data_IF_437571656693
#
_entry.id   IF_437571656693
#
_cell.length_a   1.000
_cell.length_b   1.000
_cell.length_c   1.000
_cell.angle_alpha   90.00
_cell.angle_beta   90.00
_cell.angle_gamma   90.00
#
_symmetry.space_group_name_H-M   'P 1'
#
loop_
_entity.id
_entity.type
_entity.pdbx_description
1 polymer ?
#
# COMPACT_ATOMS: atom_id res chain seq x y z
N UNK A 1 -17.49 2.95 33.49
CA UNK A 1 -17.70 3.43 32.19
C UNK A 1 -17.41 2.72 31.27
N UNK A 2 -18.45 2.23 30.20
CA UNK A 2 -17.70 1.33 29.26
C UNK A 2 -16.76 2.51 28.21
N UNK A 3 -15.77 2.48 27.53
CA UNK A 3 -14.45 3.47 26.97
C UNK A 3 -15.65 3.19 25.39
N UNK A 4 -15.81 4.18 24.64
CA UNK A 4 -16.23 4.40 23.44
C UNK A 4 -15.13 4.48 22.14
N UNK A 5 -15.38 3.10 21.50
CA UNK A 5 -14.44 3.95 19.95
C UNK A 5 -15.89 4.11 18.90
N UNK A 6 -15.30 4.76 18.11
CA UNK A 6 -15.74 5.65 17.14
C UNK A 6 -15.26 5.20 15.92
N UNK A 7 -15.72 4.40 14.71
CA UNK A 7 -14.81 3.76 13.68
C UNK A 7 -15.37 4.26 12.48
N UNK A 8 -14.22 5.23 11.57
CA UNK A 8 -14.30 5.72 10.45
C UNK A 8 -13.84 4.71 9.20
N UNK A 9 -14.67 4.46 8.08
CA UNK A 9 -14.24 3.28 6.60
C UNK A 9 -14.68 2.27 7.64
N UNK A 10 -14.13 1.25 6.48
CA UNK A 10 -14.20 -0.36 6.77
C UNK A 10 -12.73 -0.55 7.55
N UNK A 11 -13.06 -0.62 8.81
CA UNK A 11 -11.74 -1.48 9.78
C UNK A 11 -11.80 -2.98 9.60
N UNK A 12 -10.86 -3.75 9.46
CA UNK A 12 -10.84 -5.26 9.32
C UNK A 12 -11.58 -5.89 11.05
N UNK A 13 -12.55 -6.55 10.63
CA UNK A 13 -13.09 -7.32 11.95
C UNK A 13 -12.40 -7.83 13.05
N UNK A 14 -11.42 -8.81 12.78
CA UNK A 14 -10.25 -9.24 13.75
C UNK A 14 -9.12 -7.98 14.48
N UNK A 15 -9.66 -6.75 13.75
CA UNK A 15 -9.05 -5.71 15.22
C UNK A 15 -10.32 -4.95 15.56
N UNK A 16 -11.59 -5.36 15.07
CA UNK A 16 -12.58 -4.47 16.35
C UNK A 16 -13.24 -5.98 17.06
N UNK A 17 -12.69 -7.33 16.73
CA UNK A 17 -12.91 -7.96 17.72
C UNK A 17 -12.32 -8.14 18.71
N UNK A 18 -11.12 -7.53 19.22
CA UNK A 18 -10.01 -7.48 20.04
C UNK A 18 -10.54 -6.63 20.86
N UNK A 19 -10.92 -5.17 20.08
CA UNK A 19 -11.24 -4.28 21.11
C UNK A 19 -12.96 -4.91 21.77
N UNK A 20 -13.49 -5.40 21.20
CA UNK A 20 -15.07 -5.89 21.98
C UNK A 20 -14.72 -7.19 23.04
N UNK A 21 -13.43 -7.88 22.83
CA UNK A 21 -12.92 -8.61 23.62
C UNK A 21 -13.04 -8.05 25.15
N UNK A 22 -11.83 -6.88 24.71
CA UNK A 22 -11.51 -5.80 25.64
C UNK A 22 -12.36 -5.28 26.82
N UNK A 23 -14.28 -5.44 26.25
CA UNK A 23 -14.81 -4.46 26.61
C UNK A 23 -15.07 -3.15 26.52
N UNK A 24 -14.53 -2.73 25.18
CA UNK A 24 -14.86 -1.42 24.76
C UNK A 24 -16.39 -1.59 23.80
N UNK A 25 -17.00 -0.47 23.80
CA UNK A 25 -17.89 -0.04 22.62
C UNK A 25 -17.59 0.30 21.37
N UNK A 26 -17.93 -0.37 20.49
CA UNK A 26 -16.74 -0.16 19.03
C UNK A 26 -18.14 0.38 17.98
N UNK A 27 -18.56 1.19 17.48
CA UNK A 27 -19.41 1.47 16.94
C UNK A 27 -19.03 2.61 15.66
N UNK A 28 -19.82 3.09 14.63
CA UNK A 28 -19.44 4.01 13.48
C UNK A 28 -20.63 5.52 13.75
N UNK A 29 -21.23 4.77 14.52
CA UNK A 29 -22.90 5.52 15.11
C UNK A 29 -22.26 6.96 16.59
N UNK A 30 -21.47 6.54 16.63
CA UNK A 30 -21.39 6.97 18.31
C UNK A 30 -21.33 8.69 18.50
N UNK A 31 -21.74 9.46 18.72
CA UNK A 31 -21.65 10.47 18.95
C UNK A 31 -20.71 11.49 19.40
N UNK A 32 -20.06 10.89 21.04
CA UNK A 32 -18.90 11.53 21.22
C UNK A 32 -18.26 10.29 22.26
N UNK A 33 -17.27 9.96 21.10
CA UNK A 33 -16.25 8.93 21.54
C UNK A 33 -15.35 9.13 22.29
N UNK A 34 -14.67 8.06 23.03
CA UNK A 34 -13.47 8.13 23.55
C UNK A 34 -11.89 8.30 22.91
N UNK A 35 -12.44 7.30 21.71
CA UNK A 35 -11.12 7.46 21.05
C UNK A 35 -11.66 7.25 19.56
N UNK A 36 -11.08 7.54 18.42
CA UNK A 36 -11.44 7.21 17.24
C UNK A 36 -10.34 6.44 16.34
N UNK A 37 -11.62 5.33 15.72
CA UNK A 37 -10.28 4.52 14.88
C UNK A 37 -11.00 4.83 12.60
N UNK A 38 -10.00 5.07 12.10
CA UNK A 38 -9.87 5.33 10.97
C UNK A 38 -8.88 5.14 9.98
N UNK A 39 -9.39 5.45 8.64
CA UNK A 39 -8.71 4.35 7.66
C UNK A 39 -8.40 5.63 6.62
N UNK A 40 -9.64 6.07 5.49
CA UNK A 40 -9.24 7.22 4.78
C UNK A 40 -9.92 8.33 4.41
N UNK A 41 -10.80 8.00 5.79
CA UNK A 41 -11.62 9.75 6.39
C UNK A 41 -10.60 10.42 6.56
N UNK A 42 -11.24 11.65 5.43
CA UNK A 42 -10.90 12.85 6.29
C UNK A 42 -11.51 13.68 7.35
N UNK A 43 -11.03 13.22 8.49
CA UNK A 43 -11.66 13.83 9.98
C UNK A 43 -10.90 15.52 10.43
N UNK A 44 -12.40 16.06 10.96
CA UNK A 44 -12.48 17.39 10.88
C UNK A 44 -12.36 17.63 12.85
N UNK A 45 -12.28 18.86 13.11
CA UNK A 45 -12.16 19.21 14.57
C UNK A 45 -13.89 18.91 15.08
N UNK A 46 -15.18 18.86 14.04
CA UNK A 46 -16.57 18.53 14.23
C UNK A 46 -16.88 17.24 14.19
N UNK A 47 -15.60 16.13 14.10
CA UNK A 47 -15.70 14.74 14.20
C UNK A 47 -15.52 14.85 15.71
N UNK A 48 -14.85 15.39 16.34
CA UNK A 48 -14.47 15.37 17.79
C UNK A 48 -15.19 15.63 18.85
N UNK A 49 -15.58 14.75 19.87
CA UNK A 49 -16.41 14.73 20.97
C UNK A 49 -16.06 15.38 21.73
N UNK A 50 -16.34 15.78 23.13
CA UNK A 50 -16.02 16.47 24.57
C UNK A 50 -14.77 15.50 25.08
N UNK A 51 -14.92 14.38 24.86
CA UNK A 51 -14.44 13.31 25.66
C UNK A 51 -13.47 12.73 24.74
N UNK A 52 -13.10 12.86 23.49
CA UNK A 52 -11.78 12.46 22.67
C UNK A 52 -10.57 12.34 23.28
N UNK A 53 -9.88 11.43 23.45
CA UNK A 53 -8.36 10.98 24.31
C UNK A 53 -7.20 10.60 23.41
N UNK A 54 -7.89 10.01 22.19
CA UNK A 54 -6.58 9.35 21.04
C UNK A 54 -7.38 9.11 19.49
N UNK A 55 -6.64 9.37 18.80
CA UNK A 55 -7.26 9.06 17.55
C UNK A 55 -6.34 7.86 16.90
N UNK A 56 -6.88 6.51 16.46
CA UNK A 56 -5.58 5.90 15.94
C UNK A 56 -5.81 5.79 14.31
N UNK A 57 -5.06 5.72 13.35
CA UNK A 57 -4.99 5.28 11.84
C UNK A 57 -4.61 4.33 11.54
N UNK A 58 -5.85 3.55 10.97
CA UNK A 58 -5.27 1.67 9.88
C UNK A 58 -4.35 2.39 8.70
N UNK A 59 -3.07 2.84 9.03
CA UNK A 59 -2.40 3.25 7.45
C UNK A 59 -1.02 3.99 7.88
N UNK A 60 -0.14 4.44 7.41
CA UNK A 60 1.01 4.98 7.47
C UNK A 60 1.09 6.55 8.17
N UNK A 61 0.39 7.11 6.62
CA UNK A 61 0.54 8.78 6.68
C UNK A 61 -0.71 9.27 7.53
N UNK A 62 -0.28 10.22 7.76
CA UNK A 62 -1.39 11.19 8.58
C UNK A 62 -2.06 12.05 8.19
N UNK A 63 -2.43 12.35 6.82
CA UNK A 63 -2.50 13.65 6.41
C UNK A 63 -4.01 13.98 6.18
N UNK A 64 -4.28 12.96 6.62
CA UNK A 64 -6.42 12.98 6.48
C UNK A 64 -6.62 13.36 8.23
N UNK A 65 -6.10 13.70 9.15
CA UNK A 65 -5.89 14.13 10.50
C UNK A 65 -5.21 15.20 10.70
N UNK A 66 -6.04 16.01 11.44
CA UNK A 66 -5.42 17.65 11.29
C UNK A 66 -4.80 17.28 13.19
N UNK A 67 -3.35 16.80 12.68
CA UNK A 67 -2.71 16.18 13.83
C UNK A 67 -1.87 18.20 14.90
N UNK A 68 -2.23 18.89 13.86
CA UNK A 68 -1.76 20.53 14.47
C UNK A 68 -2.68 20.68 15.61
N UNK A 69 -3.92 20.68 15.40
CA UNK A 69 -5.34 20.77 16.55
C UNK A 69 -5.12 19.71 17.71
N UNK A 70 -5.05 18.57 17.07
CA UNK A 70 -4.73 17.58 17.86
C UNK A 70 -4.01 17.46 19.26
N UNK A 71 -2.70 18.03 18.89
CA UNK A 71 -1.52 18.32 19.71
C UNK A 71 -2.35 19.65 20.40
N UNK A 72 -2.47 20.90 19.58
CA UNK A 72 -3.19 21.51 20.90
C UNK A 72 -3.92 21.32 21.98
N UNK A 73 -5.04 20.23 21.78
CA UNK A 73 -6.24 19.59 22.58
C UNK A 73 -5.29 18.50 23.52
N UNK A 74 -4.09 18.13 23.29
CA UNK A 74 -3.23 16.98 23.86
C UNK A 74 -3.84 15.67 23.66
N UNK A 75 -4.44 15.76 22.42
CA UNK A 75 -4.96 14.16 21.67
C UNK A 75 -3.74 13.57 20.98
N UNK A 76 -3.17 12.36 21.79
CA UNK A 76 -2.31 12.10 20.89
C UNK A 76 -2.51 11.22 19.08
N UNK A 77 -2.22 10.95 18.58
CA UNK A 77 -2.35 10.64 17.16
C UNK A 77 -1.55 9.27 17.14
N UNK A 78 -2.21 8.06 16.72
CA UNK A 78 -1.29 6.98 16.54
C UNK A 78 -1.56 6.37 15.21
N UNK A 79 -0.59 5.70 14.64
CA UNK A 79 -0.52 5.25 13.06
C UNK A 79 0.08 4.14 13.32
N UNK A 80 0.13 3.19 12.06
CA UNK A 80 0.28 1.84 11.50
C UNK A 80 1.65 1.66 10.76
N UNK A 81 2.86 2.16 10.92
CA UNK A 81 3.62 2.37 9.24
C UNK A 81 4.28 0.58 9.20
N UNK A 82 3.79 0.79 7.74
CA UNK A 82 4.62 -0.83 7.38
C UNK A 82 3.98 -1.91 7.38
N UNK A 83 2.84 -1.52 8.08
CA UNK A 83 1.59 -3.18 8.21
C UNK A 83 0.74 -3.53 7.01
N UNK A 84 0.63 -2.60 5.72
CA UNK A 84 0.48 -3.17 4.35
C UNK A 84 1.38 -3.20 3.48
N UNK A 85 3.03 -2.74 3.79
CA UNK A 85 4.20 -2.68 3.11
C UNK A 85 3.95 -4.02 2.12
N UNK A 86 3.72 -5.05 2.91
CA UNK A 86 3.67 -6.22 1.70
C UNK A 86 2.69 -6.09 0.57
N UNK A 87 1.54 -5.93 1.32
CA UNK A 87 0.63 -5.85 0.01
C UNK A 87 0.83 -4.89 -0.72
N UNK A 88 1.21 -4.00 -0.69
CA UNK A 88 1.81 -2.93 -1.53
C UNK A 88 3.16 -3.57 -2.39
N UNK A 89 4.23 -4.39 -1.83
CA UNK A 89 4.71 -4.91 -2.53
C UNK A 89 4.48 -5.87 -3.65
N UNK A 90 3.86 -6.46 -3.28
CA UNK A 90 3.00 -7.30 -4.47
C UNK A 90 2.20 -6.82 -5.41
N UNK A 91 1.50 -5.53 -4.89
CA UNK A 91 1.11 -5.06 -6.32
C UNK A 91 1.80 -4.45 -7.23
N UNK A 92 2.90 -3.75 -6.59
CA UNK A 92 4.52 -3.39 -7.71
C UNK A 92 4.64 -4.37 -8.28
N UNK A 93 4.72 -5.56 -7.77
CA UNK A 93 5.38 -6.95 -8.84
C UNK A 93 4.44 -6.99 -9.79
N UNK A 94 3.22 -7.20 -9.09
CA UNK A 94 2.13 -7.21 -10.52
C UNK A 94 2.38 -6.03 -11.58
N UNK A 95 2.41 -5.37 -11.01
CA UNK A 95 2.50 -3.84 -12.50
C UNK A 95 3.72 -3.83 -12.96
N UNK A 96 4.81 -4.83 -12.31
CA UNK A 96 6.00 -4.70 -13.53
C UNK A 96 5.65 -5.73 -13.99
N UNK A 97 5.31 -6.83 -13.83
CA UNK A 97 5.24 -8.13 -14.66
C UNK A 97 3.99 -7.60 -15.32
N UNK A 98 3.36 -7.11 -15.48
CA UNK A 98 1.94 -6.43 -16.44
C UNK A 98 2.16 -5.49 -17.61
N UNK A 99 3.68 -4.87 -17.00
CA UNK A 99 3.95 -3.96 -17.90
C UNK A 99 5.15 -4.33 -18.47
N UNK A 100 5.77 -4.99 -18.18
CA UNK A 100 6.78 -5.71 -19.02
C UNK A 100 6.29 -6.58 -20.09
N UNK A 101 5.17 -7.45 -20.26
CA UNK A 101 5.18 -8.44 -20.94
C UNK A 101 3.49 -8.11 -21.65
N UNK A 102 2.93 -7.43 -21.40
CA UNK A 102 1.57 -6.83 -22.17
C UNK A 102 0.53 -8.10 -22.08
N UNK A 103 0.27 -8.18 -20.83
CA UNK A 103 -0.38 -9.39 -20.27
C UNK A 103 -2.08 -8.88 -20.24
N UNK A 104 -2.25 -7.70 -19.86
CA UNK A 104 -3.87 -7.10 -20.13
C UNK A 104 -3.74 -6.87 -21.40
N UNK A 105 -2.89 -6.13 -22.59
CA UNK A 105 -2.99 -6.71 -24.20
C UNK A 105 -3.72 -7.58 -24.56
N UNK A 106 -3.07 -8.27 -24.17
CA UNK A 106 -3.03 -10.30 -24.24
C UNK A 106 -4.35 -10.49 -24.17
N UNK A 107 -4.68 -10.61 -22.72
CA UNK A 107 -5.85 -10.95 -22.29
C UNK A 107 -7.40 -10.47 -23.02
N UNK A 108 -7.00 -8.84 -23.36
CA UNK A 108 -8.62 -8.11 -24.36
C UNK A 108 -8.25 -8.75 -25.53
N UNK A 109 -7.32 -9.08 -25.84
CA UNK A 109 -7.10 -10.05 -27.85
C UNK A 109 -7.55 -11.12 -27.41
N UNK A 110 -7.70 -12.26 -26.60
CA UNK A 110 -8.23 -13.37 -26.82
C UNK A 110 -9.80 -12.85 -26.01
N UNK A 111 -10.04 -11.97 -25.53
CA UNK A 111 -11.38 -11.98 -24.65
C UNK A 111 -12.31 -11.07 -26.37
N UNK A 112 -11.46 -10.46 -27.35
CA UNK A 112 -12.44 -10.06 -28.48
C UNK A 112 -12.29 -11.50 -29.68
N UNK A 113 -11.72 -12.28 -29.83
CA UNK A 113 -11.56 -13.48 -30.47
C UNK A 113 -13.44 -14.20 -30.88
N UNK A 114 -13.97 -13.71 -31.44
CA UNK A 114 -15.30 -14.37 -31.46
C UNK A 114 -15.49 -15.84 -32.24
N UNK A 115 -13.94 -15.85 -32.95
CA UNK A 115 -14.05 -17.64 -33.43
C UNK A 115 -14.23 -18.23 -32.78
N UNK A 116 -15.09 -19.75 -33.44
CA UNK A 116 -15.39 -20.33 -32.24
C UNK A 116 -14.86 -21.95 -32.95
N UNK A 117 -14.44 -22.07 -34.29
CA UNK A 117 -13.51 -22.90 -35.35
C UNK A 117 -12.15 -23.26 -34.20
N UNK A 118 -12.12 -24.51 -33.95
CA UNK A 118 -10.69 -24.61 -33.67
C UNK A 118 -9.18 -25.26 -34.58
N UNK A 119 -9.95 -24.62 -35.60
CA UNK A 119 -8.74 -24.84 -36.81
C UNK A 119 -8.30 -23.10 -37.48
N UNK A 120 -9.18 -22.44 -37.38
CA UNK A 120 -9.17 -20.98 -37.12
C UNK A 120 -8.42 -20.31 -36.23
N UNK A 121 -9.06 -20.85 -34.96
CA UNK A 121 -8.50 -20.43 -33.50
C UNK A 121 -7.36 -20.42 -32.80
N UNK A 122 -6.37 -21.30 -34.05
CA UNK A 122 -5.35 -21.69 -33.51
C UNK A 122 -4.07 -20.70 -34.10
N UNK A 123 -4.02 -20.70 -35.57
CA UNK A 123 -3.02 -20.08 -36.42
C UNK A 123 -3.74 -18.33 -36.07
N UNK A 124 -4.67 -18.18 -35.46
CA UNK A 124 -5.27 -16.24 -35.18
C UNK A 124 -4.52 -16.26 -33.87
N UNK A 125 -4.34 -17.12 -32.81
CA UNK A 125 -3.82 -16.65 -31.86
C UNK A 125 -2.28 -17.49 -31.76
N UNK A 126 -1.76 -17.83 -32.79
CA UNK A 126 -0.49 -17.63 -33.04
C UNK A 126 0.34 -16.63 -33.28
N UNK A 127 -0.50 -15.85 -34.76
CA UNK A 127 -0.16 -14.50 -34.64
C UNK A 127 -0.21 -13.41 -33.99
N UNK A 128 -1.56 -13.80 -33.13
CA UNK A 128 -2.07 -12.34 -32.41
C UNK A 128 -0.86 -12.36 -30.95
N UNK A 129 -0.71 -13.36 -30.95
CA UNK A 129 0.81 -13.37 -29.56
C UNK A 129 2.13 -12.82 -29.51
N UNK A 130 2.60 -12.49 -31.12
CA UNK A 130 3.45 -11.59 -31.34
C UNK A 130 3.53 -10.50 -31.10
N UNK A 131 2.32 -10.11 -30.87
CA UNK A 131 2.09 -8.40 -30.50
C UNK A 131 2.17 -8.03 -29.44
N UNK A 132 2.14 -9.49 -28.33
CA UNK A 132 2.45 -9.06 -26.79
C UNK A 132 3.85 -9.46 -26.59
N UNK A 133 4.47 -9.70 -27.39
CA UNK A 133 5.91 -9.76 -26.96
C UNK A 133 6.73 -8.77 -25.93
N UNK A 134 6.83 -9.10 -24.92
CA UNK A 134 7.59 -8.17 -23.59
C UNK A 134 8.77 -8.61 -23.30
N UNK A 135 9.39 -8.04 -22.83
CA UNK A 135 11.08 -8.57 -22.19
C UNK A 135 10.94 -9.17 -20.60
N UNK A 136 11.62 -9.58 -20.00
CA UNK A 136 11.88 -9.83 -18.57
C UNK A 136 12.59 -8.57 -17.74
N UNK A 137 12.33 -8.65 -16.48
CA UNK A 137 12.49 -7.89 -15.53
C UNK A 137 13.80 -8.37 -15.65
N UNK A 138 14.73 -9.49 -15.58
CA UNK A 138 16.02 -9.78 -15.16
C UNK A 138 16.81 -8.72 -15.70
N UNK A 139 18.03 -8.32 -15.54
CA UNK A 139 19.11 -6.88 -15.73
C UNK A 139 18.33 -5.79 -16.45
N UNK A 140 17.48 -5.42 -15.83
CA UNK A 140 16.41 -4.00 -15.75
C UNK A 140 16.84 -3.33 -15.18
N UNK A 141 16.70 -1.84 -14.66
CA UNK A 141 17.18 -1.37 -13.72
C UNK A 141 15.33 -0.52 -13.34
N UNK A 142 15.24 -0.99 -11.83
CA UNK A 142 14.21 -0.34 -10.98
C UNK A 142 15.12 0.65 -9.76
N UNK A 143 14.61 1.76 -10.25
CA UNK A 143 14.46 3.23 -9.63
C UNK A 143 13.56 2.84 -8.39
N UNK A 144 13.78 3.54 -7.07
CA UNK A 144 12.84 3.24 -5.70
C UNK A 144 13.01 4.55 -5.28
N UNK A 145 12.08 5.55 -5.51
CA UNK A 145 12.52 6.88 -4.73
C UNK A 145 11.48 6.75 -3.13
N UNK A 146 12.11 6.48 -1.89
CA UNK A 146 11.64 6.78 -0.84
C UNK A 146 12.02 5.20 -0.16
N UNK A 147 13.22 5.25 0.69
CA UNK A 147 13.48 3.64 1.07
C UNK A 147 13.05 3.39 2.22
N UNK A 148 11.38 3.95 2.74
CA UNK A 148 11.33 3.50 3.68
C UNK A 148 10.35 2.06 4.05
N UNK A 149 9.22 1.81 4.86
CA UNK A 149 8.57 0.48 4.66
C UNK A 149 8.65 -0.60 4.00
N UNK A 150 7.76 0.14 2.89
CA UNK A 150 7.63 0.00 1.50
C UNK A 150 9.06 -0.20 0.68
N UNK A 151 9.73 0.83 0.67
CA UNK A 151 10.61 0.82 -0.57
C UNK A 151 11.70 0.42 -0.72
N UNK A 152 12.30 -0.12 0.45
CA UNK A 152 12.91 -0.77 1.06
C UNK A 152 12.44 -2.51 0.48
N UNK A 153 11.80 -3.01 0.43
CA UNK A 153 10.78 -4.04 0.32
C UNK A 153 10.53 -4.20 -1.37
N UNK A 154 10.19 -3.28 -1.76
CA UNK A 154 10.53 -3.18 -3.28
C UNK A 154 11.89 -3.42 -3.90
N UNK A 155 12.81 -2.72 -3.34
CA UNK A 155 13.59 -2.67 -3.53
C UNK A 155 14.82 -4.16 -3.26
N UNK A 156 14.42 -4.87 -2.42
CA UNK A 156 14.43 -6.23 -2.01
C UNK A 156 13.87 -7.25 -3.04
N UNK A 157 12.78 -7.14 -3.11
CA UNK A 157 12.18 -7.84 -4.46
C UNK A 157 12.49 -7.78 -5.26
N UNK A 158 13.60 -6.10 -6.04
CA UNK A 158 14.12 -6.11 -7.14
C UNK A 158 15.36 -6.98 -7.41
N UNK A 159 16.02 -6.84 -6.32
CA UNK A 159 16.99 -7.71 -6.14
C UNK A 159 16.92 -9.17 -6.61
N UNK A 160 15.80 -9.64 -5.65
CA UNK A 160 15.42 -11.16 -5.92
C UNK A 160 15.32 -11.68 -7.32
N UNK A 161 14.70 -10.45 -7.68
CA UNK A 161 14.20 -10.58 -9.93
C UNK A 161 15.29 -10.24 -10.30
N UNK A 162 16.42 -10.17 -9.29
CA UNK A 162 17.82 -9.80 -11.07
C UNK A 162 17.89 -8.58 -11.54
N UNK A 163 17.27 -7.30 -11.13
CA UNK A 163 16.98 -6.40 -11.74
C UNK A 163 18.27 -5.77 -10.95
N UNK A 164 19.02 -4.95 -11.62
CA UNK A 164 19.64 -4.01 -11.02
C UNK A 164 19.05 -2.30 -10.18
N UNK A 165 19.54 -2.44 -8.89
CA UNK A 165 18.39 -1.55 -8.45
C UNK A 165 19.10 -0.96 -7.67
N UNK A 166 18.59 0.71 -7.88
CA UNK A 166 18.83 2.66 -7.44
C UNK A 166 18.57 2.52 -6.46
N UNK A 167 18.16 3.23 -5.61
CA UNK A 167 17.70 4.15 -4.28
C UNK A 167 18.08 5.34 -4.08
N UNK A 168 16.87 5.98 -3.80
CA UNK A 168 17.21 7.60 -3.29
C UNK A 168 15.84 7.75 -2.22
N UNK A 169 16.64 8.43 -0.85
CA UNK A 169 16.15 8.66 -0.10
C UNK A 169 16.96 9.42 0.54
N UNK A 170 16.76 10.82 0.47
CA UNK A 170 17.10 11.80 1.58
C UNK A 170 17.41 12.20 2.89
N UNK A 171 16.28 11.58 3.84
CA UNK A 171 15.63 11.14 4.84
C UNK A 171 16.01 9.48 5.22
N UNK A 172 16.39 8.75 4.64
CA UNK A 172 16.84 7.43 5.13
C UNK A 172 18.22 7.56 6.62
N UNK A 173 16.95 6.91 7.50
CA UNK A 173 18.36 7.08 8.64
C UNK A 173 19.51 5.67 8.80
N UNK A 174 20.09 5.49 9.56
CA UNK A 174 21.42 4.68 9.61
C UNK A 174 20.52 3.54 9.43
N UNK A 175 19.60 2.90 10.59
CA UNK A 175 19.20 1.50 10.73
C UNK A 175 18.80 1.39 9.94
N UNK A 176 17.94 2.41 9.16
CA UNK A 176 17.02 1.60 7.60
C UNK A 176 17.86 1.39 6.79
N UNK A 177 19.42 1.93 6.48
CA UNK A 177 20.08 2.07 5.52
C UNK A 177 20.87 0.28 6.04
N UNK A 178 21.01 0.21 7.08
CA UNK A 178 21.84 -1.10 7.13
C UNK A 178 20.78 -2.50 6.93
N UNK A 179 19.47 -2.26 6.69
CA UNK A 179 18.41 -3.54 6.80
C UNK A 179 18.59 -3.50 5.02
N UNK A 180 18.83 -2.89 4.06
CA UNK A 180 18.75 -3.01 2.13
C UNK A 180 19.94 -3.65 2.63
N UNK A 181 19.23 -4.32 0.97
CA UNK A 181 20.35 -5.46 0.71
C UNK A 181 21.62 -4.83 0.03
N UNK A 182 22.91 -5.46 -0.30
CA UNK A 182 24.13 -4.63 -0.70
C UNK A 182 24.25 -4.58 -1.46
N UNK A 183 23.08 -5.07 -2.83
CA UNK A 183 23.01 -4.83 -4.30
C UNK A 183 22.38 -3.68 -4.59
N UNK A 184 21.26 -2.69 -3.63
CA UNK A 184 20.88 -1.95 -4.08
C UNK A 184 22.24 -0.50 -3.93
N UNK A 185 21.87 0.30 -5.04
CA UNK A 185 22.80 1.51 -5.21
C UNK A 185 22.39 2.27 -4.69
N UNK A 186 22.86 3.26 -3.84
CA UNK A 186 22.47 4.74 -3.55
C UNK A 186 22.82 5.83 -4.91
N UNK A 187 22.12 6.65 -5.05
CA UNK A 187 21.43 7.53 -5.82
C UNK A 187 21.60 9.17 -4.61
N UNK A 188 22.40 9.98 -5.48
CA UNK A 188 22.36 11.20 -4.55
C UNK A 188 21.09 12.28 -4.82
N UNK A 189 20.59 11.89 -6.53
CA UNK A 189 19.23 13.12 -7.10
C UNK A 189 18.61 11.80 -7.30
N UNK A 190 17.35 12.57 -8.08
CA UNK A 190 16.41 12.04 -8.72
C UNK A 190 16.26 12.21 -10.37
N UNK A 191 17.87 12.93 -10.24
CA UNK A 191 18.11 13.19 -11.79
C UNK A 191 19.04 12.21 -12.24
#
# INVERSE_FOLDING_TARGET
>A
MTQKIKTFNAIAEKGLNILQEKKFEVSDGLSDPDAIILRSHKLKKEDFGNNLKAIARAGAGVNNIPVEECSELGIPVFNTPGANANAVKEIVLAALLMSSRGLFQGANFVNSIEESNQEELKPLIESGKKSFKGRELIGGTLGVVGMGAIGSKVADMGVMLGMNVIGYDPAITVEAAWKLPNKVERKESIE
#
